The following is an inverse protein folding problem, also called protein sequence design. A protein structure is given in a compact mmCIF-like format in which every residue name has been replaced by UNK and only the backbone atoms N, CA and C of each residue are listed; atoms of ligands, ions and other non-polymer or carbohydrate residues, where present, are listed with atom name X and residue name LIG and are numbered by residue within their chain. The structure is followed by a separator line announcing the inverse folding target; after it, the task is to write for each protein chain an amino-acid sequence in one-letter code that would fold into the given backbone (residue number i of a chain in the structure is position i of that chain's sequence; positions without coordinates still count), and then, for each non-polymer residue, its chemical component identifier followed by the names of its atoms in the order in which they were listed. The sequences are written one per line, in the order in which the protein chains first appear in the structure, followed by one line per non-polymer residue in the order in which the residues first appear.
data_IF_718107749692
#
_entry.id   IF_718107749692
#
_cell.length_a   1.000
_cell.length_b   1.000
_cell.length_c   1.000
_cell.angle_alpha   90.00
_cell.angle_beta   90.00
_cell.angle_gamma   90.00
#
_symmetry.space_group_name_H-M   'P 1'
#
loop_
_entity.id
_entity.type
_entity.pdbx_description
1 polymer ?
#
# COMPACT_ATOMS: atom_id res chain seq x y z
N UNK A 1 -10.56 -31.62 12.10
CA UNK A 1 -11.53 -30.54 12.71
C UNK A 1 -9.88 -29.89 13.44
N UNK A 2 -9.96 -28.58 13.66
CA UNK A 2 -9.11 -27.94 14.18
C UNK A 2 -9.54 -27.89 15.61
N UNK A 3 -8.51 -27.68 16.57
CA UNK A 3 -8.87 -28.00 17.70
C UNK A 3 -9.57 -26.28 18.25
N UNK A 4 -9.91 -26.46 19.05
CA UNK A 4 -10.53 -24.78 19.60
C UNK A 4 -9.76 -23.97 19.27
N UNK A 5 -8.48 -24.48 20.43
CA UNK A 5 -7.22 -23.16 20.56
C UNK A 5 -6.80 -23.35 19.28
N UNK A 6 -6.67 -24.09 18.04
CA UNK A 6 -5.87 -23.26 16.44
C UNK A 6 -7.19 -22.86 15.81
N UNK A 7 -8.44 -23.14 15.86
CA UNK A 7 -9.31 -21.88 15.44
C UNK A 7 -9.34 -20.75 15.99
N UNK A 8 -9.30 -21.09 17.63
CA UNK A 8 -8.68 -19.21 17.82
C UNK A 8 -7.68 -18.73 17.79
N UNK A 9 -6.39 -19.22 17.28
CA UNK A 9 -4.95 -18.40 16.76
C UNK A 9 -5.30 -17.92 15.16
N UNK A 10 -6.14 -19.18 14.52
CA UNK A 10 -6.32 -19.08 13.08
C UNK A 10 -7.57 -17.68 12.90
N UNK A 11 -8.14 -17.38 13.98
CA UNK A 11 -9.06 -15.98 13.48
C UNK A 11 -8.37 -14.78 15.00
N UNK A 12 -7.28 -15.25 15.72
CA UNK A 12 -6.91 -14.27 15.78
C UNK A 12 -5.76 -13.64 15.23
N UNK A 13 -5.15 -14.70 14.20
CA UNK A 13 -4.19 -14.26 13.12
C UNK A 13 -4.59 -13.36 12.11
N UNK A 14 -6.20 -14.06 11.76
CA UNK A 14 -7.13 -13.40 10.78
C UNK A 14 -7.37 -11.79 10.86
N UNK A 15 -7.80 -11.64 12.58
CA UNK A 15 -8.15 -10.55 13.34
C UNK A 15 -7.06 -9.34 13.01
N UNK A 16 -5.84 -9.61 13.22
CA UNK A 16 -4.50 -9.34 13.68
C UNK A 16 -4.39 -9.17 11.70
N UNK A 17 -4.25 -9.52 10.74
CA UNK A 17 -3.86 -9.82 10.04
C UNK A 17 -5.66 -8.52 8.82
N UNK A 18 -6.37 -8.63 9.68
CA UNK A 18 -7.79 -7.58 9.15
C UNK A 18 -7.54 -6.49 9.96
N UNK A 19 -6.83 -6.60 10.97
CA UNK A 19 -6.88 -4.77 11.63
C UNK A 19 -5.04 -4.41 11.30
N UNK A 20 -4.24 -5.51 10.94
CA UNK A 20 -3.03 -4.51 10.28
C UNK A 20 -2.62 -4.51 8.83
N UNK A 21 -3.82 -4.74 8.11
CA UNK A 21 -3.41 -4.65 6.06
C UNK A 21 -3.26 -3.35 5.97
N UNK A 22 -1.69 -3.84 5.37
CA UNK A 22 -0.69 -3.60 4.26
C UNK A 22 -1.97 -4.01 3.12
N UNK A 23 -2.29 -2.96 2.65
CA UNK A 23 -3.13 -3.05 1.16
C UNK A 23 -2.62 -3.92 -0.05
N UNK A 24 -2.64 -5.15 -0.18
CA UNK A 24 -2.22 -5.85 -1.15
C UNK A 24 -2.08 -5.02 -2.78
N UNK A 25 -1.00 -5.92 -3.39
CA UNK A 25 -0.99 -5.08 -4.66
C UNK A 25 -1.95 -6.57 -5.70
N UNK A 26 -2.94 -5.68 -6.76
CA UNK A 26 -3.95 -5.99 -7.26
C UNK A 26 -3.78 -7.31 -8.04
N UNK A 27 -2.62 -7.19 -8.21
CA UNK A 27 -1.81 -8.37 -9.31
C UNK A 27 -1.61 -9.90 -8.13
N UNK A 28 -1.32 -9.62 -6.78
CA UNK A 28 -0.91 -11.06 -6.26
C UNK A 28 -2.53 -11.58 -5.60
N UNK A 29 -3.53 -10.67 -5.62
CA UNK A 29 -5.19 -11.40 -5.67
C UNK A 29 -5.11 -12.83 -6.30
N UNK A 30 -4.61 -12.90 -7.50
CA UNK A 30 -4.84 -14.18 -8.40
C UNK A 30 -4.14 -15.25 -7.10
N UNK A 31 -3.13 -14.82 -6.18
CA UNK A 31 -2.55 -15.92 -5.49
C UNK A 31 -2.86 -16.22 -4.28
N UNK A 32 -3.32 -14.79 -3.67
CA UNK A 32 -3.90 -14.83 -2.00
C UNK A 32 -5.86 -15.44 -2.30
N UNK A 33 -5.97 -14.71 -3.21
CA UNK A 33 -7.63 -15.18 -2.97
C UNK A 33 -7.92 -16.48 -4.57
N UNK A 34 -7.32 -16.63 -5.25
CA UNK A 34 -7.06 -17.54 -6.06
C UNK A 34 -7.93 -17.62 -7.45
N UNK A 35 -9.10 -18.06 -8.13
CA UNK A 35 -10.00 -17.47 -8.72
C UNK A 35 -10.83 -16.35 -8.52
N UNK A 36 -11.43 -16.25 -7.17
CA UNK A 36 -12.19 -15.07 -6.60
C UNK A 36 -10.84 -14.21 -6.54
N UNK A 37 -9.83 -13.83 -6.28
CA UNK A 37 -8.57 -12.55 -6.38
C UNK A 37 -8.63 -12.36 -7.78
N UNK A 38 -8.61 -13.04 -8.86
CA UNK A 38 -9.11 -12.91 -10.30
C UNK A 38 -10.06 -11.69 -10.40
N UNK A 39 -11.21 -12.47 -10.35
CA UNK A 39 -12.77 -12.07 -10.30
C UNK A 39 -12.59 -10.34 -9.88
N UNK A 40 -11.94 -10.18 -8.29
CA UNK A 40 -11.79 -9.18 -7.80
C UNK A 40 -10.81 -8.34 -8.46
N UNK A 41 -9.46 -8.52 -9.11
CA UNK A 41 -8.86 -8.08 -9.88
C UNK A 41 -9.13 -7.08 -11.50
N UNK A 42 -9.99 -8.34 -11.64
CA UNK A 42 -10.44 -7.82 -13.09
C UNK A 42 -11.36 -6.91 -12.81
N UNK A 43 -12.65 -7.07 -11.95
CA UNK A 43 -14.11 -6.24 -11.73
C UNK A 43 -13.13 -5.09 -11.13
N UNK A 44 -12.05 -4.78 -9.89
CA UNK A 44 -11.13 -3.55 -9.94
C UNK A 44 -10.86 -2.96 -11.11
N UNK A 45 -10.24 -3.24 -11.96
CA UNK A 45 -9.40 -2.57 -13.37
C UNK A 45 -10.85 -2.50 -14.36
N UNK A 46 -11.27 -2.71 -14.46
CA UNK A 46 -12.34 -2.40 -15.55
C UNK A 46 -13.48 -1.86 -14.91
N UNK A 47 -13.80 -1.31 -13.73
CA UNK A 47 -14.42 -0.45 -13.06
C UNK A 47 -13.62 0.94 -13.46
N UNK A 48 -12.16 0.86 -13.04
CA UNK A 48 -11.51 2.27 -13.26
C UNK A 48 -12.08 2.64 -14.49
N UNK A 49 -11.93 1.22 -15.65
CA UNK A 49 -11.43 2.02 -16.56
C UNK A 49 -13.25 2.18 -16.95
N UNK A 50 -14.20 2.29 -16.62
CA UNK A 50 -15.21 2.65 -17.13
C UNK A 50 -15.53 4.45 -16.82
N UNK A 51 -14.77 4.70 -15.29
CA UNK A 51 -15.03 6.02 -15.12
C UNK A 51 -13.96 7.09 -16.01
N UNK A 52 -13.24 6.51 -16.94
CA UNK A 52 -12.46 7.65 -17.44
C UNK A 52 -13.40 7.95 -18.90
N UNK A 53 -13.47 9.39 -18.96
CA UNK A 53 -14.16 10.07 -19.90
C UNK A 53 -15.25 10.26 -19.59
N UNK A 54 -15.84 10.02 -18.06
CA UNK A 54 -17.20 10.24 -17.60
C UNK A 54 -17.20 11.63 -16.60
N UNK A 55 -17.82 12.34 -16.72
CA UNK A 55 -18.08 13.57 -16.11
C UNK A 55 -18.53 13.30 -14.33
N UNK A 56 -17.90 13.14 -12.99
CA UNK A 56 -17.74 12.76 -11.76
C UNK A 56 -18.26 13.74 -10.99
N UNK A 57 -18.73 14.92 -10.95
CA UNK A 57 -19.61 15.71 -10.07
C UNK A 57 -20.84 15.49 -9.59
N UNK A 58 -20.98 13.82 -9.77
CA UNK A 58 -22.14 13.40 -8.48
C UNK A 58 -21.32 11.94 -8.58
N UNK A 59 -20.56 11.74 -7.99
CA UNK A 59 -20.05 10.37 -7.60
C UNK A 59 -18.65 10.39 -6.97
N UNK A 60 -18.54 9.58 -5.89
CA UNK A 60 -17.23 9.73 -5.12
C UNK A 60 -16.29 8.77 -6.01
N UNK A 61 -14.76 9.18 -6.25
CA UNK A 61 -14.41 8.77 -6.77
C UNK A 61 -13.93 7.00 -6.43
N UNK A 62 -13.56 5.93 -7.68
CA UNK A 62 -13.24 4.87 -6.74
C UNK A 62 -11.96 4.85 -6.43
N UNK A 63 -10.79 5.76 -6.54
CA UNK A 63 -9.44 5.43 -6.98
C UNK A 63 -9.01 6.46 -5.69
N UNK A 64 -8.11 6.39 -5.14
CA UNK A 64 -7.41 7.20 -3.94
C UNK A 64 -5.92 7.38 -4.64
N UNK A 65 -5.31 8.56 -4.23
CA UNK A 65 -3.56 8.66 -4.91
C UNK A 65 -3.16 8.24 -3.85
N UNK A 66 -2.00 7.34 -3.82
CA UNK A 66 -1.08 6.89 -2.82
C UNK A 66 0.28 7.94 -2.49
N UNK A 67 0.23 8.69 -1.77
CA UNK A 67 0.88 9.43 -1.11
C UNK A 67 1.68 8.84 -0.26
N UNK A 68 3.08 8.66 -0.15
CA UNK A 68 3.75 7.76 0.75
C UNK A 68 4.55 9.03 1.89
N UNK A 69 3.32 9.08 3.21
CA UNK A 69 4.17 10.00 4.16
C UNK A 69 4.57 8.34 4.85
N UNK A 70 5.65 9.47 6.08
CA UNK A 70 6.32 9.06 7.06
C UNK A 70 6.13 10.11 8.54
N UNK A 71 5.70 9.36 9.53
CA UNK A 71 5.13 7.92 9.91
C UNK A 71 3.37 8.25 9.88
N UNK A 72 2.85 6.54 9.53
CA UNK A 72 1.49 6.12 9.76
C UNK A 72 0.91 6.60 11.06
N UNK A 73 0.07 7.43 11.02
CA UNK A 73 0.20 7.86 12.29
C UNK A 73 -2.13 7.56 12.19
N UNK A 74 -2.40 6.91 13.44
CA UNK A 74 -3.45 6.16 14.05
C UNK A 74 -4.35 7.62 14.71
N UNK A 75 -5.16 8.56 15.07
CA UNK A 75 -5.88 9.09 15.63
C UNK A 75 -7.38 9.39 15.69
N UNK A 76 -8.11 9.91 16.44
CA UNK A 76 -9.16 9.73 16.90
C UNK A 76 -9.52 9.93 18.39
N UNK A 77 -11.04 9.11 18.50
CA UNK A 77 -11.81 9.50 19.57
C UNK A 77 -12.30 8.15 20.37
N UNK A 78 -11.84 7.79 21.62
CA UNK A 78 -11.99 6.57 22.07
C UNK A 78 -12.69 7.16 23.93
N UNK A 79 -13.72 6.43 23.73
CA UNK A 79 -14.27 6.39 24.98
C UNK A 79 -14.50 7.90 25.49
N UNK A 80 -14.40 8.90 24.30
CA UNK A 80 -14.36 10.23 24.49
C UNK A 80 -13.78 11.49 24.90
N UNK A 81 -12.45 10.24 24.94
CA UNK A 81 -11.05 10.98 24.84
C UNK A 81 -10.19 10.58 23.17
N UNK A 82 -9.74 12.13 22.86
CA UNK A 82 -8.65 11.86 22.18
C UNK A 82 -7.07 11.54 22.29
N UNK A 83 -7.01 10.15 20.97
CA UNK A 83 -5.69 9.40 20.92
C UNK A 83 -5.36 9.84 20.02
N UNK A 84 -3.59 9.47 19.33
CA UNK A 84 -2.86 9.18 18.96
C UNK A 84 -2.07 7.53 18.46
N UNK A 85 -1.67 7.25 17.95
CA UNK A 85 -0.72 5.95 17.94
C UNK A 85 -0.14 5.64 16.46
N UNK A 86 0.65 4.63 16.37
CA UNK A 86 1.17 4.39 15.37
C UNK A 86 0.61 2.90 14.79
N UNK A 87 1.32 2.10 13.96
CA UNK A 87 0.88 1.08 13.66
C UNK A 87 1.07 0.06 14.98
N UNK A 88 1.60 0.26 16.29
CA UNK A 88 1.71 -0.14 17.62
C UNK A 88 0.79 -0.48 18.49
N UNK A 89 -0.29 0.33 17.87
CA UNK A 89 -1.77 0.48 18.05
C UNK A 89 -2.64 -1.07 17.98
N UNK A 90 -1.77 -1.67 17.06
CA UNK A 90 -2.18 -3.04 17.08
C UNK A 90 -2.03 -4.42 17.22
N UNK A 91 -0.78 -3.85 18.40
CA UNK A 91 0.39 -5.39 18.63
C UNK A 91 -0.46 -5.81 20.08
N UNK A 92 -0.04 -6.80 20.64
CA UNK A 92 -0.33 -7.71 21.66
C UNK A 92 -0.77 -6.85 22.43
N UNK A 93 0.48 -5.86 22.85
CA UNK A 93 0.24 -4.63 23.68
C UNK A 93 0.28 -3.46 23.23
N UNK A 94 -0.98 -2.92 23.38
CA UNK A 94 -1.40 -2.03 22.33
C UNK A 94 -0.63 -0.36 22.91
N UNK A 95 -0.24 -0.08 22.07
CA UNK A 95 0.45 1.55 22.65
C UNK A 95 -0.53 2.80 22.14
N UNK A 96 -1.56 2.97 22.95
CA UNK A 96 -2.25 4.16 22.77
C UNK A 96 -1.70 5.66 23.80
N UNK A 97 -1.68 6.88 22.80
CA UNK A 97 -1.60 8.07 23.66
C UNK A 97 -2.51 8.89 23.76
N UNK A 98 -2.83 9.55 24.98
CA UNK A 98 -4.01 10.53 25.27
C UNK A 98 -3.03 11.53 25.67
N UNK A 99 -1.88 11.50 26.04
CA UNK A 99 -1.20 12.99 26.48
C UNK A 99 0.64 12.93 25.94
N UNK A 100 0.92 13.91 25.84
CA UNK A 100 2.67 13.93 25.49
C UNK A 100 2.96 13.09 26.14
N UNK A 101 2.83 12.74 27.92
CA UNK A 101 3.70 11.86 28.47
C UNK A 101 3.52 10.64 28.03
N UNK A 102 2.35 9.99 27.55
CA UNK A 102 2.30 8.82 27.13
C UNK A 102 3.23 8.21 25.68
N UNK A 103 3.15 9.93 24.99
CA UNK A 103 3.61 9.41 23.82
C UNK A 103 5.73 9.01 24.33
N UNK A 104 5.70 9.92 24.77
CA UNK A 104 7.23 9.99 25.22
C UNK A 104 7.50 8.64 26.35
N UNK A 105 6.52 7.70 26.75
CA UNK A 105 6.73 6.60 27.58
C UNK A 105 6.63 5.50 26.25
N UNK A 106 5.93 5.56 25.27
CA UNK A 106 5.51 4.27 24.30
C UNK A 106 6.61 5.08 23.41
N UNK A 107 7.25 6.30 22.86
CA UNK A 107 8.03 5.95 21.54
C UNK A 107 8.99 6.90 21.92
N UNK A 108 9.74 7.03 20.58
CA UNK A 108 11.29 7.87 20.36
C UNK A 108 11.57 8.61 19.81
N UNK A 109 12.21 9.72 20.09
CA UNK A 109 12.52 10.05 18.21
C UNK A 109 11.92 11.01 17.84
N UNK A 110 12.03 11.01 16.29
CA UNK A 110 11.28 11.63 15.40
C UNK A 110 10.16 11.30 15.54
N UNK A 111 9.27 9.67 15.45
CA UNK A 111 7.97 9.05 15.81
C UNK A 111 7.30 10.00 17.01
N UNK A 112 8.22 9.90 18.16
CA UNK A 112 7.43 10.78 18.93
C UNK A 112 6.86 12.06 19.00
N UNK A 113 7.63 13.06 18.19
CA UNK A 113 7.59 14.47 17.96
C UNK A 113 6.55 14.51 16.55
N UNK A 114 6.60 13.64 16.07
CA UNK A 114 5.39 13.50 14.85
C UNK A 114 3.84 13.40 15.44
N UNK A 115 4.26 12.19 15.84
CA UNK A 115 2.75 11.79 17.49
C UNK A 115 2.41 13.15 18.08
N UNK A 116 3.35 13.87 19.06
CA UNK A 116 3.06 14.32 20.04
C UNK A 116 2.09 15.56 19.38
N UNK A 117 2.95 16.14 18.35
CA UNK A 117 2.03 16.98 17.04
C UNK A 117 1.11 16.96 16.40
N UNK A 118 0.69 15.53 15.85
CA UNK A 118 -0.65 14.97 15.76
C UNK A 118 -1.74 15.16 16.88
N UNK A 119 -1.18 15.03 18.55
CA UNK A 119 -2.03 14.98 19.34
C UNK A 119 -2.60 16.34 19.61
N UNK A 120 -1.63 16.96 18.97
CA UNK A 120 -2.68 18.60 19.40
C UNK A 120 -2.90 19.49 18.49
N UNK A 121 -2.46 18.82 17.11
CA UNK A 121 -3.30 19.26 15.39
C UNK A 121 -4.44 18.93 15.57
N UNK A 122 -4.20 17.31 15.38
CA UNK A 122 -5.55 16.52 15.01
C UNK A 122 -6.97 16.61 15.74
N UNK A 123 -6.96 16.70 16.98
CA UNK A 123 -8.04 16.71 17.96
C UNK A 123 -8.98 17.63 17.07
N UNK A 124 -8.61 19.06 16.48
CA UNK A 124 -9.91 20.06 16.58
C UNK A 124 -10.03 19.19 14.50
N UNK A 125 -9.70 18.58 14.16
CA UNK A 125 -10.06 17.95 12.60
C UNK A 125 -10.47 16.80 12.56
N UNK A 126 -10.54 16.13 13.72
CA UNK A 126 -10.97 14.57 13.07
C UNK A 126 -12.21 14.71 14.47
N UNK A 127 -13.52 14.43 13.93
CA UNK A 127 -14.64 14.65 14.27
C UNK A 127 -14.74 13.67 15.71
N UNK A 128 -15.72 13.80 16.64
CA UNK A 128 -15.70 13.33 18.14
C UNK A 128 -16.51 11.48 17.16
N UNK A 129 -16.09 10.58 18.11
CA UNK A 129 -16.25 9.16 17.56
C UNK A 129 -15.60 8.77 16.44
N UNK A 130 -14.61 8.97 15.48
CA UNK A 130 -14.41 8.86 14.22
C UNK A 130 -12.91 8.65 14.85
N UNK A 131 -12.26 7.80 14.09
CA UNK A 131 -10.68 7.05 14.00
C UNK A 131 -10.20 6.80 12.69
N UNK A 132 -9.34 7.74 12.24
CA UNK A 132 -8.67 7.99 11.07
C UNK A 132 -7.06 7.01 11.00
N UNK A 133 -6.62 6.71 10.11
CA UNK A 133 -5.20 6.60 9.91
C UNK A 133 -4.98 7.33 8.72
N UNK A 134 -3.79 7.91 8.55
CA UNK A 134 -3.34 8.73 7.74
C UNK A 134 -2.04 8.84 7.73
N UNK A 135 -1.01 9.25 6.77
CA UNK A 135 0.26 9.49 6.52
C UNK A 135 1.06 10.89 6.72
N UNK A 136 1.87 11.46 7.73
CA UNK A 136 2.76 12.26 7.93
C UNK A 136 3.43 12.73 6.78
N UNK A 137 2.88 14.07 6.72
CA UNK A 137 3.29 14.45 4.92
C UNK A 137 4.57 15.73 5.61
N UNK A 138 4.49 16.48 6.16
CA UNK A 138 5.19 17.90 6.58
C UNK A 138 4.91 18.69 8.27
N UNK A 139 5.89 18.79 8.58
CA UNK A 139 5.57 19.96 9.51
C UNK A 139 6.16 21.88 9.25
N UNK A 140 6.20 22.27 10.33
CA UNK A 140 7.16 23.76 9.91
C UNK A 140 8.35 23.58 9.54
N UNK A 141 9.16 22.58 10.17
CA UNK A 141 10.26 22.20 10.01
C UNK A 141 11.07 21.75 8.82
N UNK A 142 10.00 20.65 8.60
CA UNK A 142 10.31 19.79 7.13
C UNK A 142 9.66 20.27 5.97
N UNK A 143 9.35 21.40 5.58
CA UNK A 143 8.88 21.90 4.47
C UNK A 143 9.81 23.21 5.04
N UNK A 144 10.39 23.25 3.16
CA UNK A 144 11.23 24.01 2.86
C UNK A 144 10.74 24.91 1.59
N UNK A 145 11.80 26.03 1.42
CA UNK A 145 11.04 26.91 -0.11
C UNK A 145 12.20 26.47 -0.74
N UNK A 146 12.11 26.03 -1.68
CA UNK A 146 12.85 25.69 -2.95
C UNK A 146 12.60 25.84 -4.44
N UNK A 147 13.52 26.56 -5.47
CA UNK A 147 13.00 26.45 -6.97
C UNK A 147 13.52 25.41 -7.08
N UNK A 148 12.28 24.72 -7.81
CA UNK A 148 11.99 23.61 -8.66
C UNK A 148 12.07 23.97 -10.28
N UNK A 149 13.15 23.92 -11.08
CA UNK A 149 13.19 24.17 -12.40
C UNK A 149 12.42 25.75 -12.50
N UNK A 150 12.94 26.59 -12.04
CA UNK A 150 12.76 27.74 -12.38
C UNK A 150 11.47 28.53 -11.78
N UNK A 151 10.69 27.25 -10.76
CA UNK A 151 9.42 27.99 -10.02
C UNK A 151 9.56 27.65 -8.80
N UNK A 152 9.37 28.92 -8.00
CA UNK A 152 9.26 29.00 -6.38
C UNK A 152 8.00 28.32 -5.42
N UNK A 153 8.51 27.37 -4.88
CA UNK A 153 7.47 26.09 -4.59
C UNK A 153 8.12 25.78 -3.17
N UNK A 154 7.15 25.31 -2.14
CA UNK A 154 7.01 24.27 -1.03
C UNK A 154 7.27 22.74 -1.60
N UNK A 155 8.31 22.25 -0.52
CA UNK A 155 9.04 21.36 -1.14
C UNK A 155 9.11 20.40 0.54
N UNK A 156 8.85 19.48 0.38
CA UNK A 156 8.78 18.47 1.62
C UNK A 156 9.19 17.09 1.32
N UNK A 157 10.11 16.15 1.48
CA UNK A 157 10.00 14.72 1.39
C UNK A 157 10.27 13.58 2.61
N UNK A 158 9.00 13.43 3.17
CA UNK A 158 8.38 12.68 4.21
C UNK A 158 9.06 11.15 4.13
N UNK A 159 9.34 10.65 3.35
CA UNK A 159 10.10 9.66 2.63
C UNK A 159 11.27 9.00 1.38
N UNK A 160 10.87 8.55 0.59
CA UNK A 160 11.80 8.33 -0.24
C UNK A 160 11.70 9.35 -1.32
N UNK A 161 10.11 9.60 -1.71
CA UNK A 161 10.02 10.71 -2.76
C UNK A 161 9.88 12.17 -2.13
N UNK A 162 10.30 13.10 -3.01
CA UNK A 162 10.24 14.73 -2.61
C UNK A 162 9.09 15.17 -3.75
N UNK A 163 7.92 15.77 -2.98
CA UNK A 163 7.13 16.42 -3.22
C UNK A 163 7.13 17.90 -3.35
N UNK A 164 6.30 18.42 -4.33
CA UNK A 164 6.77 19.91 -4.40
C UNK A 164 5.24 20.51 -4.99
N UNK A 165 4.87 21.97 -4.55
CA UNK A 165 3.74 22.66 -4.98
C UNK A 165 4.53 23.91 -5.83
N UNK A 166 4.02 24.87 -6.81
CA UNK A 166 4.39 26.32 -6.64
C UNK A 166 3.61 26.97 -5.58
N UNK A 167 4.13 27.70 -4.67
CA UNK A 167 3.97 28.47 -3.81
C UNK A 167 2.79 29.28 -4.54
N UNK A 168 2.82 30.20 -5.59
CA UNK A 168 1.47 31.05 -5.93
C UNK A 168 0.13 30.03 -6.02
N UNK A 169 0.53 28.85 -6.32
CA UNK A 169 -0.80 28.67 -6.93
C UNK A 169 -1.62 28.57 -5.67
N UNK A 170 -3.16 28.16 -5.73
CA UNK A 170 -3.91 27.96 -4.58
C UNK A 170 -3.35 26.94 -3.68
N UNK A 171 -3.32 25.80 -3.96
CA UNK A 171 -2.92 24.61 -3.19
C UNK A 171 -1.28 24.78 -2.71
N UNK A 172 -0.36 25.96 -3.19
CA UNK A 172 0.52 26.35 -2.73
C UNK A 172 0.52 27.54 -1.46
N UNK A 173 -0.40 28.18 -1.24
CA UNK A 173 -0.60 29.17 -0.50
C UNK A 173 -1.31 28.38 0.77
N UNK A 174 -2.13 27.42 0.42
CA UNK A 174 -2.64 26.71 1.61
C UNK A 174 -1.78 25.67 2.25
N UNK A 175 -0.50 25.03 1.36
CA UNK A 175 0.38 24.48 1.96
C UNK A 175 1.40 25.44 3.29
N UNK A 176 1.48 26.04 2.46
CA UNK A 176 2.90 27.49 2.95
C UNK A 176 1.63 27.88 4.33
N UNK A 177 0.81 28.13 4.49
CA UNK A 177 -0.09 28.76 5.76
C UNK A 177 0.00 27.14 7.10
N UNK A 178 -0.22 26.09 6.20
CA UNK A 178 -0.38 24.98 7.19
C UNK A 178 1.05 25.08 8.51
N UNK A 179 0.37 24.37 9.51
CA UNK A 179 1.59 23.81 10.41
C UNK A 179 1.90 22.41 10.47
N UNK A 180 1.15 21.77 10.08
CA UNK A 180 1.05 20.30 10.17
C UNK A 180 0.43 19.64 8.69
N UNK A 181 0.90 18.72 7.87
CA UNK A 181 0.28 18.24 6.74
C UNK A 181 0.34 16.74 6.77
N UNK A 182 -1.16 16.06 6.62
CA UNK A 182 -1.05 14.81 6.42
C UNK A 182 -2.36 14.11 5.34
N UNK A 183 -2.12 13.34 4.81
CA UNK A 183 -3.11 12.35 4.07
C UNK A 183 -3.58 11.42 4.77
N UNK A 184 -5.36 11.38 4.92
CA UNK A 184 -5.65 10.29 5.25
C UNK A 184 -6.56 9.46 4.32
N UNK A 185 -6.08 7.98 4.58
CA UNK A 185 -6.59 7.04 3.91
C UNK A 185 -7.86 6.05 4.65
N UNK A 186 -8.03 5.62 5.75
CA UNK A 186 -8.65 4.47 6.27
C UNK A 186 -8.87 5.10 7.40
N UNK A 187 -10.18 4.32 7.39
CA UNK A 187 -11.14 4.76 8.50
C UNK A 187 -11.38 3.20 9.59
N UNK A 188 -11.68 3.53 10.63
CA UNK A 188 -11.54 2.69 11.45
C UNK A 188 -12.84 3.06 12.67
N UNK A 189 -13.53 1.90 13.12
CA UNK A 189 -14.44 2.30 14.28
C UNK A 189 -14.28 1.27 15.20
N UNK A 190 -14.97 1.96 16.57
CA UNK A 190 -14.91 0.82 17.31
C UNK A 190 -16.19 0.48 18.21
N UNK A 191 -16.45 0.21 18.88
CA UNK A 191 -17.57 -0.04 19.49
C UNK A 191 -17.46 -0.25 21.07
N UNK A 192 -16.50 0.65 21.64
CA UNK A 192 -16.33 0.49 22.84
C UNK A 192 -15.03 1.82 23.19
N UNK A 193 -15.00 1.74 24.79
CA UNK A 193 -13.87 2.19 25.74
C UNK A 193 -12.83 1.75 25.03
N UNK A 194 -12.79 0.46 24.98
CA UNK A 194 -11.56 -0.78 25.02
C UNK A 194 -10.73 -0.46 23.22
N UNK A 195 -9.24 -0.53 23.44
CA UNK A 195 -8.43 -0.44 22.08
C UNK A 195 -8.52 -1.12 21.36
N UNK A 196 -8.76 -2.59 21.67
CA UNK A 196 -8.46 -3.99 21.73
C UNK A 196 -10.39 -3.54 19.89
N UNK A 197 -11.25 -2.85 20.37
CA UNK A 197 -12.45 -2.98 19.78
C UNK A 197 -12.39 -2.37 18.50
N UNK A 198 -10.81 -1.68 18.40
CA UNK A 198 -10.83 -0.46 17.08
C UNK A 198 -10.37 -1.87 15.83
N UNK A 199 -11.49 -1.93 14.79
CA UNK A 199 -11.27 -2.25 13.52
C UNK A 199 -11.29 -1.50 12.00
N UNK A 200 -11.20 -2.26 11.40
CA UNK A 200 -11.00 -1.32 10.19
C UNK A 200 -12.32 -1.20 9.79
N UNK A 201 -12.88 -0.11 9.22
CA UNK A 201 -14.49 -0.15 8.51
C UNK A 201 -14.34 0.08 7.45
N UNK A 202 -13.05 0.91 6.28
CA UNK A 202 -12.94 1.02 5.08
C UNK A 202 -11.43 1.89 4.73
N UNK A 203 -11.51 1.92 3.91
CA UNK A 203 -10.68 2.69 2.65
C UNK A 203 -11.55 3.91 2.44
N UNK A 204 -10.45 5.04 2.28
CA UNK A 204 -10.83 6.34 1.68
C UNK A 204 -11.67 7.12 2.71
N UNK A 205 -10.94 7.94 3.05
CA UNK A 205 -11.56 9.19 4.08
C UNK A 205 -11.87 10.93 3.52
N UNK A 206 -12.79 10.65 3.41
CA UNK A 206 -13.84 12.25 2.71
C UNK A 206 -13.38 13.24 3.18
N UNK A 207 -12.40 14.29 2.31
CA UNK A 207 -12.37 15.74 2.67
C UNK A 207 -13.94 15.97 3.73
N UNK A 208 -14.65 15.53 3.30
CA UNK A 208 -15.92 16.89 3.97
C UNK A 208 -16.27 15.99 5.15
N UNK A 209 -15.75 14.74 5.35
CA UNK A 209 -15.65 13.99 6.63
C UNK A 209 -14.53 14.69 7.69
N UNK A 210 -14.15 15.67 7.14
CA UNK A 210 -13.18 16.57 8.48
C UNK A 210 -13.72 17.88 8.63
N UNK A 211 -13.16 18.32 9.93
CA UNK A 211 -13.12 19.55 10.15
C UNK A 211 -12.07 20.45 9.72
N UNK A 212 -12.72 21.52 9.10
CA UNK A 212 -11.23 22.66 8.56
C UNK A 212 -10.66 23.22 9.57
N UNK A 213 -9.61 23.27 9.30
CA UNK A 213 -8.03 23.65 10.02
C UNK A 213 -7.27 25.28 9.30
N UNK A 214 -7.15 25.49 10.16
CA UNK A 214 -5.98 26.91 9.34
C UNK A 214 -4.31 26.23 9.42
N UNK A 215 -4.24 25.41 10.42
CA UNK A 215 -2.88 24.99 11.17
C UNK A 215 -2.97 23.41 10.41
N UNK A 216 -3.54 23.07 9.83
CA UNK A 216 -3.51 21.51 9.54
C UNK A 216 -3.94 21.81 7.91
N UNK A 217 -3.04 20.92 6.85
CA UNK A 217 -3.40 21.04 5.83
C UNK A 217 -3.52 19.61 5.79
N UNK A 218 -4.60 19.08 5.38
CA UNK A 218 -5.27 17.48 5.13
C UNK A 218 -5.85 17.52 3.67
N UNK A 219 -5.28 16.54 2.98
CA UNK A 219 -6.04 15.54 2.11
C UNK A 219 -6.94 14.36 2.13
N UNK A 220 -7.76 14.48 1.62
CA UNK A 220 -8.35 13.15 1.08
C UNK A 220 -7.88 12.34 0.00
N UNK A 221 -7.47 11.10 -0.29
CA UNK A 221 -6.57 10.07 -0.59
C UNK A 221 -7.38 10.28 -1.74
N UNK A 222 -8.82 10.85 -2.14
CA UNK A 222 -9.17 10.64 -4.02
C UNK A 222 -8.89 11.35 -4.82
N UNK A 223 -8.63 10.47 -5.73
CA UNK A 223 -8.52 11.04 -6.90
C UNK A 223 -9.86 11.41 -7.88
N UNK A 224 -10.05 13.12 -8.00
CA UNK A 224 -11.35 13.66 -7.82
C UNK A 224 -12.07 13.97 -9.16
N UNK A 225 -10.78 13.88 -9.76
CA UNK A 225 -11.15 14.33 -11.09
C UNK A 225 -10.54 12.82 -12.44
N UNK A 226 -11.31 12.01 -12.21
CA UNK A 226 -11.53 11.14 -13.18
C UNK A 226 -12.39 11.13 -14.66
N UNK A 227 -13.01 12.08 -14.75
CA UNK A 227 -13.76 12.75 -15.79
C UNK A 227 -12.27 13.31 -16.54
N UNK A 228 -11.69 13.71 -16.02
CA UNK A 228 -10.77 14.63 -16.99
C UNK A 228 -9.67 13.91 -18.00
N UNK A 229 -9.62 12.65 -16.98
CA UNK A 229 -8.89 11.45 -17.77
C UNK A 229 -9.48 10.95 -18.98
N UNK A 230 -9.05 11.18 -20.59
CA UNK A 230 -9.54 10.67 -21.58
C UNK A 230 -9.79 9.04 -21.95
N UNK A 231 -10.62 8.89 -22.17
CA UNK A 231 -10.96 7.05 -21.94
C UNK A 231 -9.42 6.75 -22.54
N UNK A 232 -9.62 5.16 -22.97
CA UNK A 232 -8.93 4.58 -23.79
C UNK A 232 -8.93 4.24 -25.10
N UNK A 233 -8.16 4.73 -25.86
CA UNK A 233 -8.03 4.67 -27.00
C UNK A 233 -8.18 3.16 -27.29
N UNK A 234 -8.48 2.94 -29.08
CA UNK A 234 -8.54 1.39 -30.07
C UNK A 234 -7.44 0.87 -29.61
N UNK A 235 -6.88 0.91 -29.75
CA UNK A 235 -5.42 0.33 -29.44
C UNK A 235 -5.03 0.06 -27.70
N UNK A 236 -5.48 0.81 -26.60
CA UNK A 236 -5.37 0.13 -25.53
C UNK A 236 -6.31 -0.52 -25.23
N UNK A 237 -7.48 -0.04 -25.68
CA UNK A 237 -8.50 -1.13 -25.39
C UNK A 237 -8.30 -2.65 -25.97
N UNK A 238 -8.23 -2.93 -27.18
CA UNK A 238 -7.37 -3.70 -27.98
C UNK A 238 -6.22 -4.77 -26.97
N UNK A 239 -5.32 -4.16 -26.54
CA UNK A 239 -4.43 -4.33 -25.68
C UNK A 239 -5.30 -4.95 -24.29
N UNK A 240 -6.13 -4.49 -23.68
CA UNK A 240 -6.71 -4.78 -22.54
C UNK A 240 -7.39 -6.07 -22.38
N UNK A 241 -8.00 -6.09 -23.96
CA UNK A 241 -8.70 -7.10 -24.54
C UNK A 241 -8.10 -8.81 -24.74
N UNK A 242 -6.98 -8.20 -25.01
CA UNK A 242 -5.93 -9.11 -24.95
C UNK A 242 -5.23 -9.87 -23.75
N UNK A 243 -5.06 -9.12 -22.58
CA UNK A 243 -4.44 -9.41 -21.49
C UNK A 243 -5.69 -9.95 -20.81
N UNK A 244 -6.86 -9.67 -20.81
CA UNK A 244 -7.70 -10.14 -19.83
C UNK A 244 -8.13 -11.66 -20.77
N UNK A 245 -7.93 -11.48 -21.95
CA UNK A 245 -8.13 -13.14 -22.71
C UNK A 245 -7.06 -13.85 -21.93
N UNK A 246 -5.55 -13.61 -21.95
CA UNK A 246 -4.64 -14.12 -21.62
C UNK A 246 -5.07 -15.08 -19.79
N UNK A 247 -5.72 -13.83 -18.86
CA UNK A 247 -6.06 -13.60 -17.43
C UNK A 247 -7.01 -15.06 -17.47
N UNK A 248 -8.41 -14.94 -18.48
CA UNK A 248 -9.05 -15.73 -18.45
C UNK A 248 -9.14 -17.63 -19.24
N UNK A 249 -8.44 -17.27 -19.82
CA UNK A 249 -7.54 -18.97 -20.78
C UNK A 249 -6.84 -19.78 -19.82
N UNK A 250 -5.98 -19.27 -19.03
CA UNK A 250 -5.12 -19.88 -18.38
C UNK A 250 -5.18 -20.13 -17.20
N UNK A 251 -6.74 -19.84 -16.26
CA UNK A 251 -7.36 -20.43 -15.15
C UNK A 251 -7.61 -21.47 -15.26
N UNK A 252 -7.50 -22.46 -16.22
CA UNK A 252 -8.09 -23.89 -16.29
C UNK A 252 -6.13 -24.72 -16.38
N UNK A 253 -5.21 -23.70 -16.33
CA UNK A 253 -4.16 -24.53 -16.42
C UNK A 253 -3.32 -24.36 -15.18
N UNK A 254 -4.13 -23.76 -14.07
CA UNK A 254 -3.27 -23.38 -12.79
C UNK A 254 -3.77 -24.81 -12.15
N UNK A 255 -3.14 -25.15 -11.32
CA UNK A 255 -3.72 -26.22 -9.77
C UNK A 255 -3.82 -25.27 -8.74
N UNK A 256 -5.23 -25.14 -8.23
CA UNK A 256 -5.33 -24.14 -6.99
C UNK A 256 -5.25 -24.78 -5.89
N UNK A 257 -5.03 -25.98 -5.80
CA UNK A 257 -5.03 -26.95 -4.51
C UNK A 257 -3.68 -26.02 -3.67
N UNK A 258 -3.31 -25.25 -3.57
CA UNK A 258 -2.21 -25.18 -2.82
C UNK A 258 -2.56 -24.71 -1.36
N UNK A 259 -1.86 -24.84 -0.31
CA UNK A 259 -1.82 -24.89 1.28
C UNK A 259 -0.99 -23.06 1.41
N UNK A 260 -1.58 -23.11 2.53
CA UNK A 260 -1.00 -21.32 3.34
C UNK A 260 0.29 -21.54 3.15
N UNK A 261 0.92 -22.47 3.47
CA UNK A 261 2.74 -21.74 3.00
C UNK A 261 2.87 -21.76 1.77
N UNK A 262 2.82 -22.80 1.09
CA UNK A 262 3.19 -22.68 -0.69
C UNK A 262 2.79 -21.16 -1.21
N UNK A 263 1.38 -20.66 -0.59
CA UNK A 263 1.01 -19.57 -0.92
C UNK A 263 1.85 -18.49 -0.39
N UNK A 264 2.71 -18.60 0.88
CA UNK A 264 3.39 -17.55 1.58
C UNK A 264 4.46 -17.42 1.04
N UNK A 265 5.39 -18.35 0.70
CA UNK A 265 6.31 -19.01 -0.31
C UNK A 265 6.32 -18.36 -1.83
N UNK A 266 5.06 -18.30 -2.77
CA UNK A 266 4.68 -17.77 -3.64
C UNK A 266 4.75 -16.18 -3.40
N UNK A 267 4.19 -15.59 -2.53
CA UNK A 267 4.31 -14.21 -1.96
C UNK A 267 5.65 -13.50 -2.08
N UNK A 268 6.87 -14.50 -0.81
CA UNK A 268 7.89 -14.27 -0.50
C UNK A 268 8.88 -14.48 -1.59
N UNK A 269 8.70 -14.86 -2.86
CA UNK A 269 9.83 -15.43 -3.60
C UNK A 269 9.72 -14.21 -4.55
N UNK A 270 7.63 -13.73 -4.93
CA UNK A 270 7.28 -12.46 -5.69
C UNK A 270 8.21 -11.42 -5.24
N UNK A 271 8.06 -10.71 -4.07
CA UNK A 271 9.04 -9.80 -3.47
C UNK A 271 10.42 -10.16 -3.46
N UNK A 272 10.84 -11.07 -3.25
CA UNK A 272 12.11 -10.90 -3.49
C UNK A 272 12.51 -10.46 -5.11
N UNK A 273 12.12 -11.59 -5.41
CA UNK A 273 11.94 -11.35 -7.40
C UNK A 273 11.85 -9.89 -7.88
N UNK A 274 10.74 -9.19 -7.57
CA UNK A 274 10.69 -7.67 -7.99
C UNK A 274 12.11 -6.53 -7.40
N UNK A 275 12.18 -7.39 -5.70
CA UNK A 275 13.67 -6.41 -5.07
C UNK A 275 14.64 -6.56 -6.12
N UNK A 276 14.97 -7.27 -6.19
CA UNK A 276 16.52 -7.92 -7.06
C UNK A 276 16.79 -7.76 -8.65
N UNK A 277 15.70 -7.70 -9.56
CA UNK A 277 15.14 -7.73 -10.61
C UNK A 277 14.45 -6.43 -11.23
N UNK A 278 15.12 -5.65 -12.11
CA UNK A 278 14.72 -4.72 -12.66
C UNK A 278 13.73 -4.62 -14.25
N UNK A 279 13.42 -6.44 -14.49
CA UNK A 279 12.69 -6.69 -15.16
C UNK A 279 11.72 -7.56 -15.01
N UNK A 280 10.97 -7.55 -15.35
CA UNK A 280 9.42 -8.36 -15.50
C UNK A 280 10.33 -10.14 -16.03
N UNK A 281 10.40 -11.01 -15.84
CA UNK A 281 10.56 -11.98 -16.62
C UNK A 281 9.73 -12.55 -16.92
N UNK A 282 10.31 -13.76 -18.12
CA UNK A 282 9.09 -14.35 -18.80
C UNK A 282 8.47 -15.19 -17.79
N UNK A 283 6.84 -15.87 -17.81
CA UNK A 283 6.16 -16.89 -16.85
C UNK A 283 7.21 -18.14 -17.09
N UNK A 284 7.71 -18.82 -18.04
CA UNK A 284 8.67 -19.73 -18.14
C UNK A 284 9.79 -19.57 -17.08
N UNK A 285 10.38 -18.57 -17.32
CA UNK A 285 11.67 -18.43 -15.90
C UNK A 285 10.89 -18.60 -14.79
N UNK A 286 10.19 -17.19 -14.77
CA UNK A 286 9.84 -17.08 -13.42
C UNK A 286 9.17 -18.71 -12.30
N UNK A 287 8.60 -20.09 -12.83
CA UNK A 287 8.12 -20.74 -12.65
C UNK A 287 9.51 -21.72 -12.38
N UNK A 288 10.49 -21.75 -13.44
CA UNK A 288 11.73 -22.41 -13.02
C UNK A 288 12.22 -21.76 -12.20
N UNK A 289 13.16 -20.36 -12.13
CA UNK A 289 12.68 -19.94 -10.56
C UNK A 289 12.38 -19.84 -9.43
N UNK A 290 11.67 -20.11 -9.19
CA UNK A 290 10.60 -20.25 -8.12
C UNK A 290 10.62 -21.88 -7.33
N UNK A 291 10.90 -22.79 -8.66
CA UNK A 291 11.29 -23.91 -7.95
C UNK A 291 12.85 -24.16 -7.50
N UNK A 292 13.55 -23.59 -7.95
CA UNK A 292 14.81 -23.49 -7.66
C UNK A 292 14.72 -22.34 -6.16
N UNK A 293 14.53 -21.50 -6.07
CA UNK A 293 14.43 -20.83 -4.74
C UNK A 293 13.63 -21.81 -3.78
N UNK A 294 12.85 -22.69 -3.84
CA UNK A 294 11.73 -23.31 -2.90
C UNK A 294 13.27 -24.10 -3.03
N UNK A 295 13.78 -24.80 -3.51
CA UNK A 295 14.72 -26.10 -3.18
C UNK A 295 15.93 -25.63 -2.37
N UNK A 296 16.52 -24.52 -2.65
CA UNK A 296 17.54 -23.53 -2.06
C UNK A 296 16.76 -23.38 -0.24
N UNK A 297 15.97 -22.78 -0.15
CA UNK A 297 14.89 -22.31 0.89
C UNK A 297 14.86 -23.20 1.85
N UNK A 298 14.06 -24.49 1.38
CA UNK A 298 14.07 -25.63 2.33
C UNK A 298 15.14 -25.96 2.61
N UNK A 299 16.48 -26.15 1.82
CA UNK A 299 17.64 -26.66 2.25
C UNK A 299 18.10 -25.83 3.47
N UNK A 300 18.15 -24.37 3.40
CA UNK A 300 18.96 -23.28 4.16
C UNK A 300 17.78 -23.51 5.80
N UNK A 301 16.77 -23.73 5.61
CA UNK A 301 16.00 -23.80 6.56
C UNK A 301 16.13 -25.31 7.24
N UNK A 302 16.22 -26.09 7.13
CA UNK A 302 16.44 -27.36 7.33
C UNK A 302 18.02 -27.64 8.29
N UNK A 303 19.65 -26.90 7.91
CA UNK A 303 20.15 -26.41 7.95
C UNK A 303 20.32 -25.57 9.02
N UNK A 304 19.28 -24.55 9.42
CA UNK A 304 19.34 -23.79 10.57
C UNK A 304 19.03 -24.63 11.91
N UNK A 305 18.45 -25.85 11.93
CA UNK A 305 18.10 -26.81 13.06
C UNK A 305 19.26 -27.40 13.29
N UNK A 306 19.34 -27.08 14.57
CA UNK A 306 20.15 -27.93 15.31
C UNK A 306 19.99 -29.52 15.73
N UNK A 307 18.73 -29.91 15.81
CA UNK A 307 18.49 -31.83 16.11
C UNK A 307 17.83 -31.84 14.71
N UNK A 308 18.39 -33.44 14.86
CA UNK A 308 17.34 -33.90 13.68
C UNK A 308 16.29 -34.31 13.68
N UNK A 309 15.62 -34.18 15.10
CA UNK A 309 14.20 -34.22 14.78
C UNK A 309 13.81 -32.71 14.58
N UNK A 310 14.39 -31.59 14.63
CA UNK A 310 13.97 -30.18 14.36
C UNK A 310 14.44 -30.26 12.80
N UNK A 311 15.12 -30.83 12.00
CA UNK A 311 14.93 -30.98 10.63
C UNK A 311 14.06 -31.68 10.11
N UNK A 312 13.68 -32.59 10.47
CA UNK A 312 12.51 -33.92 9.97
C UNK A 312 11.79 -32.72 10.71
N UNK A 313 11.30 -32.44 11.06
CA UNK A 313 10.03 -31.55 11.42
C UNK A 313 10.15 -29.90 10.21
N UNK A 314 10.94 -29.33 10.12
CA UNK A 314 11.01 -28.45 9.53
C UNK A 314 11.18 -28.99 7.74
N UNK A 315 11.77 -30.13 7.63
CA UNK A 315 11.91 -30.84 6.46
C UNK A 315 9.87 -31.33 5.90
N UNK A 316 9.51 -32.08 6.93
CA UNK A 316 7.95 -32.01 6.88
C UNK A 316 6.99 -30.95 6.06
N UNK A 317 7.36 -29.42 6.75
CA UNK A 317 6.87 -28.22 6.79
C UNK A 317 6.78 -28.24 4.63
N UNK A 318 8.24 -28.04 4.27
CA UNK A 318 8.42 -27.90 2.89
C UNK A 318 7.72 -28.68 2.02
N UNK A 319 7.27 -30.12 2.18
CA UNK A 319 6.65 -31.19 1.42
C UNK A 319 5.76 -30.76 -0.05
N UNK A 320 4.24 -29.67 0.85
CA UNK A 320 3.84 -29.61 0.11
C UNK A 320 3.79 -28.31 -1.07
N UNK A 321 5.34 -27.23 -0.65
CA UNK A 321 5.32 -26.41 -1.26
C UNK A 321 6.50 -26.72 -2.40
N UNK A 322 7.35 -28.01 -1.78
CA UNK A 322 7.85 -28.62 -2.78
C UNK A 322 7.09 -29.04 -4.01
N UNK A 323 6.23 -30.06 -3.40
CA UNK A 323 5.54 -30.76 -4.40
C UNK A 323 4.99 -30.32 -5.79
N UNK A 324 4.10 -28.99 -5.09
CA UNK A 324 3.60 -27.67 -5.51
C UNK A 324 4.73 -26.61 -6.79
N UNK A 325 5.91 -26.85 -6.38
CA UNK A 325 7.19 -26.16 -6.88
C UNK A 325 7.74 -26.89 -8.43
N UNK A 326 7.08 -28.48 -8.29
CA UNK A 326 7.36 -29.21 -9.36
C UNK A 326 6.29 -29.12 -10.38
N UNK A 327 5.54 -28.39 -10.05
CA UNK A 327 4.00 -28.03 -10.99
C UNK A 327 4.31 -27.23 -11.76
N UNK A 328 5.37 -27.21 -12.96
CA UNK A 328 6.15 -26.02 -13.79
C UNK A 328 5.15 -25.35 -14.71
N UNK A 329 4.23 -26.47 -15.14
CA UNK A 329 3.08 -25.89 -16.14
C UNK A 329 2.06 -24.86 -15.46
N UNK A 330 1.34 -25.59 -14.15
CA UNK A 330 0.59 -24.89 -13.49
C UNK A 330 1.18 -23.77 -12.65
N UNK A 331 2.55 -23.58 -12.58
CA UNK A 331 2.97 -22.36 -11.58
C UNK A 331 3.28 -20.84 -13.57
N UNK A 332 3.81 -21.56 -14.50
CA UNK A 332 3.81 -20.74 -15.50
C UNK A 332 2.61 -20.20 -15.96
N UNK A 333 1.34 -20.82 -15.87
CA UNK A 333 0.27 -20.32 -16.01
C UNK A 333 0.10 -19.59 -15.00
N UNK A 334 0.45 -19.38 -13.72
CA UNK A 334 0.22 -18.40 -12.56
C UNK A 334 1.19 -17.24 -12.72
N UNK A 335 1.96 -17.60 -13.38
CA UNK A 335 2.61 -16.32 -13.31
C UNK A 335 2.32 -15.56 -15.00
N UNK A 336 1.68 -16.63 -15.67
CA UNK A 336 1.04 -15.69 -16.87
C UNK A 336 0.04 -14.75 -16.81
N UNK A 337 -1.25 -15.02 -15.71
CA UNK A 337 -2.21 -14.54 -14.85
C UNK A 337 -1.66 -12.94 -14.56
N UNK A 338 -0.33 -13.33 -13.27
CA UNK A 338 -0.20 -12.59 -12.61
C UNK A 338 0.89 -11.10 -13.16
N UNK A 339 1.36 -11.98 -14.12
CA UNK A 339 2.02 -10.37 -15.30
C UNK A 339 1.20 -9.80 -16.41
N UNK A 340 -0.13 -10.48 -16.74
CA UNK A 340 -1.31 -9.98 -17.55
C UNK A 340 -1.68 -9.24 -16.36
N UNK A 341 -2.32 -9.34 -15.19
CA UNK A 341 -2.54 -8.56 -14.06
C UNK A 341 -2.17 -7.29 -13.95
N UNK A 342 -0.68 -7.23 -13.86
CA UNK A 342 0.76 -6.49 -13.63
C UNK A 342 0.47 -5.15 -14.96
N UNK A 343 0.10 -5.84 -16.40
CA UNK A 343 0.41 -5.03 -17.24
C UNK A 343 -0.71 -4.50 -17.78
N UNK A 344 -2.26 -5.07 -17.14
CA UNK A 344 -3.48 -4.27 -17.52
C UNK A 344 -3.51 -3.05 -15.87
N UNK A 345 -2.55 -3.19 -14.99
CA UNK A 345 -2.56 -2.22 -13.61
C UNK A 345 -1.71 -0.89 -14.49
N UNK A 346 -0.58 -0.94 -15.18
CA UNK A 346 0.30 -0.72 -15.37
C UNK A 346 -0.39 0.49 -16.26
N UNK A 347 -1.28 -0.17 -17.33
CA UNK A 347 -2.38 0.71 -18.31
C UNK A 347 -3.14 1.73 -17.43
N UNK A 348 -3.73 1.22 -16.40
CA UNK A 348 -4.68 2.13 -15.39
C UNK A 348 -4.05 3.50 -15.03
N UNK A 349 -2.89 2.91 -14.27
CA UNK A 349 -1.44 3.84 -13.66
C UNK A 349 -1.15 4.98 -15.19
N UNK A 350 -0.57 4.69 -16.31
CA UNK A 350 -0.20 5.53 -16.89
C UNK A 350 -1.41 6.53 -17.42
N UNK A 351 -2.60 6.02 -17.28
CA UNK A 351 -4.04 7.20 -17.27
C UNK A 351 -4.07 7.66 -16.39
N UNK A 352 -4.15 7.46 -14.95
CA UNK A 352 -4.31 8.09 -13.93
C UNK A 352 -3.12 8.76 -13.43
N UNK A 353 -1.91 9.13 -14.15
CA UNK A 353 -1.09 9.53 -13.80
C UNK A 353 -1.20 11.00 -14.70
N UNK A 354 -1.91 10.78 -15.90
CA UNK A 354 -1.97 12.27 -16.81
C UNK A 354 -2.43 13.67 -16.44
N UNK A 355 -2.68 13.22 -14.79
CA UNK A 355 -3.61 14.54 -13.68
C UNK A 355 -2.15 14.67 -12.56
N UNK A 356 -1.86 15.49 -12.41
CA UNK A 356 -0.57 16.02 -11.50
C UNK A 356 -0.63 17.10 -11.11
N UNK A 357 -1.38 17.73 -9.65
CA UNK A 357 -1.49 18.76 -9.04
C UNK A 357 -0.38 19.07 -8.29
N UNK A 358 0.53 17.99 -7.39
CA UNK A 358 1.40 17.68 -6.74
C UNK A 358 2.19 17.42 -7.76
N UNK A 359 3.52 17.80 -7.82
CA UNK A 359 5.00 17.15 -8.45
C UNK A 359 5.71 16.12 -7.54
N UNK A 360 6.01 15.14 -8.23
CA UNK A 360 6.70 14.08 -7.39
C UNK A 360 8.05 13.92 -8.09
N UNK A 361 9.28 13.32 -7.09
CA UNK A 361 11.05 13.83 -7.27
C UNK A 361 11.53 12.32 -6.39
N UNK A 362 12.44 11.90 -6.79
CA UNK A 362 13.36 10.89 -6.46
C UNK A 362 14.79 12.37 -6.79
N UNK A 363 15.82 12.17 -5.55
CA UNK A 363 16.76 12.79 -5.00
C UNK A 363 18.20 12.08 -4.88
N UNK A 364 18.90 11.85 -5.63
CA UNK A 364 19.82 11.39 -5.99
C UNK A 364 20.67 12.05 -4.56
N UNK A 365 21.88 10.98 -4.61
CA UNK A 365 23.07 10.94 -3.64
C UNK A 365 23.60 12.46 -3.93
N UNK A 366 23.95 12.72 -5.07
CA UNK A 366 24.67 13.90 -5.28
C UNK A 366 23.82 15.18 -5.37
N UNK A 367 22.71 15.03 -5.44
CA UNK A 367 21.76 16.35 -5.15
C UNK A 367 20.96 16.24 -6.54
N UNK A 368 20.94 15.54 -7.53
CA UNK A 368 20.46 15.67 -8.40
C UNK A 368 18.85 15.17 -8.50
N UNK A 369 17.50 15.96 -9.38
CA UNK A 369 16.62 15.68 -8.99
C UNK A 369 15.94 14.83 -10.41
N UNK A 370 14.85 13.51 -10.01
CA UNK A 370 14.39 12.85 -11.21
C UNK A 370 12.73 13.03 -11.04
N UNK A 371 12.38 13.00 -12.25
CA UNK A 371 11.03 13.33 -11.95
C UNK A 371 10.16 11.49 -11.79
N UNK A 372 9.28 11.97 -10.90
CA UNK A 372 8.89 10.23 -11.01
C UNK A 372 7.70 10.43 -10.80
N UNK A 373 6.83 9.09 -11.19
CA UNK A 373 5.12 9.32 -11.19
C UNK A 373 4.89 8.94 -9.48
N UNK A 374 3.72 9.09 -9.75
CA UNK A 374 2.90 9.10 -8.08
C UNK A 374 3.09 7.84 -7.78
N UNK A 375 3.56 7.99 -6.16
CA UNK A 375 3.27 6.07 -5.79
C UNK A 375 2.47 5.17 -5.95
N UNK A 376 1.48 5.96 -7.04
CA UNK A 376 0.14 4.53 -7.60
C UNK A 376 -0.80 4.92 -6.50
N UNK A 377 -1.87 4.07 -7.02
CA UNK A 377 -3.19 4.71 -6.28
C UNK A 377 -3.52 3.52 -5.56
N UNK A 378 -4.69 3.82 -4.79
CA UNK A 378 -5.72 2.60 -3.73
C UNK A 378 -7.23 2.67 -4.46
N UNK A 379 -7.31 0.68 -4.78
CA UNK A 379 -8.56 0.96 -5.02
C UNK A 379 -9.92 1.17 -4.11
N UNK A 380 -10.80 1.77 -4.08
CA UNK A 380 -11.91 2.18 -3.22
C UNK A 380 -13.41 1.68 -3.99
N UNK A 381 -14.41 1.38 -3.45
CA UNK A 381 -15.82 1.43 -3.57
C UNK A 381 -16.12 0.12 -4.68
N UNK A 382 -14.85 -0.87 -4.69
CA UNK A 382 -14.88 -2.00 -5.65
C UNK A 382 -14.74 -2.94 -5.31
N UNK A 383 -14.91 -4.48 -5.69
CA UNK A 383 -14.44 -5.93 -5.47
C UNK A 383 -13.18 -5.75 -4.86
N UNK A 384 -12.32 -4.82 -5.36
CA UNK A 384 -10.73 -5.08 -4.75
C UNK A 384 -10.40 -3.82 -4.12
N UNK A 385 -11.20 -3.26 -3.18
CA UNK A 385 -10.90 -2.60 -2.35
C UNK A 385 -10.10 -2.56 -1.78
N UNK A 386 -9.19 -1.91 -1.33
CA UNK A 386 -7.79 -1.62 -0.84
C UNK A 386 -6.66 -2.40 -1.66
N UNK A 387 -6.92 -2.71 -3.02
CA UNK A 387 -5.64 -3.55 -3.66
C UNK A 387 -4.70 -2.09 -3.68
N UNK A 388 -4.00 -1.77 -4.38
CA UNK A 388 -2.93 -1.28 -5.02
C UNK A 388 -2.32 -1.39 -6.07
N UNK A 389 -2.49 -0.08 -6.43
CA UNK A 389 -2.04 -0.08 -8.05
C UNK A 389 -0.79 0.91 -7.83
N UNK A 390 0.03 0.27 -8.21
CA UNK A 390 1.88 1.22 -7.68
C UNK A 390 2.61 0.22 -8.59
N UNK A 391 3.58 0.98 -9.09
CA UNK A 391 4.65 0.46 -10.00
C UNK A 391 5.67 0.15 -9.21
N UNK A 392 5.15 -1.58 -8.59
CA UNK A 392 6.52 -2.39 -7.87
C UNK A 392 7.94 -1.96 -8.08
N UNK A 393 8.25 -2.15 -9.08
CA UNK A 393 9.70 -1.79 -10.42
C UNK A 393 10.27 -0.72 -9.82
N UNK A 394 9.89 0.18 -10.41
CA UNK A 394 9.95 1.79 -9.69
C UNK A 394 10.14 2.05 -8.24
N UNK A 395 8.98 1.25 -7.63
CA UNK A 395 8.83 1.67 -6.61
C UNK A 395 10.04 0.58 -5.70
N UNK A 396 9.74 -0.34 -5.42
CA UNK A 396 11.20 -0.85 -5.28
C UNK A 396 12.47 -0.27 -5.45
N UNK A 397 12.84 0.08 -6.89
CA UNK A 397 14.28 0.66 -7.27
C UNK A 397 14.67 2.01 -6.11
N UNK A 398 13.82 2.76 -5.93
CA UNK A 398 13.28 3.72 -5.81
C UNK A 398 13.90 3.84 -3.64
N UNK A 399 13.17 2.53 -3.14
CA UNK A 399 13.27 2.25 -1.53
C UNK A 399 15.09 1.55 -1.50
N UNK A 400 15.02 0.86 -1.94
CA UNK A 400 16.28 -0.15 -2.19
C UNK A 400 17.70 0.04 -2.72
N UNK A 401 17.53 1.49 -3.52
CA UNK A 401 18.62 1.59 -4.08
C UNK A 401 19.43 2.77 -3.77
N UNK A 402 20.86 2.41 -2.81
CA UNK A 402 21.68 3.28 -2.38
C UNK A 402 21.48 4.84 -2.96
N UNK A 403 21.53 4.76 -4.65
CA UNK A 403 21.09 6.25 -5.49
C UNK A 403 20.09 7.10 -5.04
N UNK A 404 19.47 6.87 -4.07
CA UNK A 404 18.36 8.13 -3.75
C UNK A 404 18.70 8.07 -2.13
N UNK A 405 18.26 9.31 -2.15
CA UNK A 405 18.40 9.89 -0.64
C UNK A 405 16.75 9.39 -0.20
N UNK A 406 16.91 8.99 1.39
CA UNK A 406 15.77 8.81 2.07
C UNK A 406 15.18 10.31 3.32
N UNK A 407 14.26 10.53 3.50
CA UNK A 407 13.98 11.54 3.94
C UNK A 407 14.29 11.99 5.56
N UNK A 408 14.65 10.52 6.14
CA UNK A 408 15.19 10.14 7.76
C UNK A 408 16.71 10.25 7.62
N UNK A 409 17.40 10.32 6.43
CA UNK A 409 18.80 10.22 6.17
C UNK A 409 19.29 11.79 6.36
N UNK A 410 18.61 12.78 6.88
CA UNK A 410 19.49 13.93 7.29
C UNK A 410 20.17 14.02 8.94
#
# INVERSE_FOLDING_TARGET
MLSFLQYREANFLLAEAEANTHSTHIEDLCIIDRKRGIAKALGGILHIKKQFGVSTSKQTPSVTIKIDGAPAIIAGWLGGKFFVGSKSLFNKEPKINYTPEDVDRNHSGGLAEKLKLALYYLQDVIPQGKIYQGDFLFDSNSRESKSINGVDSWVWQPNTIQYSVDKNSDLGKKIGAAKFGIIFHTEYMSNGIDVSSIHLKGFGVKEEDLKKSKDVWFIDAYHHDLGGISSLSVEENRRLAELEKIVTTNQSNVDWNYDIETQKQLMIFLNTYIRNNKAQPSPANKAVEYKNYVITKRQDSIDSKKSERGKATEAKKWESVIEYAQKTKSLEALFKIHNALTDMKMMMIAKLDSLKAIKTFLVKTNGDIQVTGNEGFVLTKTSASGAKFVDRYSFSLANFSPLFKKGWEH
#
